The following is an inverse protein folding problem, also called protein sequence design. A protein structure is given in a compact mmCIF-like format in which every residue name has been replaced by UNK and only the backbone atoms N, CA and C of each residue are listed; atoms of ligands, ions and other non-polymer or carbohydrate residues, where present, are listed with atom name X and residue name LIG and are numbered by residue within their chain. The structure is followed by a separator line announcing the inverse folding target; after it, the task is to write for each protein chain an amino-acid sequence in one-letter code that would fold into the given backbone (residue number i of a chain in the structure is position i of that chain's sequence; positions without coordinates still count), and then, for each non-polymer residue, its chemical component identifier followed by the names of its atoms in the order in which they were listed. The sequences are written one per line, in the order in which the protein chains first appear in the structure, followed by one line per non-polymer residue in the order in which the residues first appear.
data_IF_852548733689
#
_entry.id   IF_852548733689
#
_cell.length_a   1.000
_cell.length_b   1.000
_cell.length_c   1.000
_cell.angle_alpha   90.00
_cell.angle_beta   90.00
_cell.angle_gamma   90.00
#
_symmetry.space_group_name_H-M   'P 1'
#
loop_
_entity.id
_entity.type
_entity.pdbx_description
1 polymer ?
#
# COMPACT_ATOMS: atom_id res chain seq x y z
N UNK A 1 -13.70 3.53 10.98
CA UNK A 1 -13.70 2.28 12.40
C UNK A 1 -12.12 2.51 12.71
N UNK A 2 -11.03 2.49 12.24
CA UNK A 2 -9.40 2.69 12.93
C UNK A 2 -9.45 3.36 14.03
N UNK A 3 -10.51 4.91 13.92
CA UNK A 3 -10.07 5.00 14.61
C UNK A 3 -10.49 4.98 16.14
N UNK A 4 -11.74 4.57 16.10
CA UNK A 4 -12.50 3.85 17.39
C UNK A 4 -11.50 2.65 17.74
N UNK A 5 -10.79 1.60 17.39
CA UNK A 5 -10.12 0.61 17.65
C UNK A 5 -8.72 1.15 18.71
N UNK A 6 -8.77 2.27 17.50
CA UNK A 6 -7.44 2.86 18.37
C UNK A 6 -7.64 3.59 19.46
N UNK A 7 -8.67 4.35 19.53
CA UNK A 7 -9.46 5.20 21.38
C UNK A 7 -9.43 3.99 22.14
N UNK A 8 -9.88 2.33 21.68
CA UNK A 8 -10.25 1.86 22.82
C UNK A 8 -8.88 1.06 23.57
N UNK A 9 -7.68 0.80 22.38
CA UNK A 9 -5.96 0.37 22.40
C UNK A 9 -5.57 1.92 23.58
N UNK A 10 -5.81 2.80 23.70
CA UNK A 10 -5.40 4.35 24.09
C UNK A 10 -6.10 3.98 25.77
N UNK A 11 -7.76 3.91 25.85
CA UNK A 11 -8.23 3.33 27.02
C UNK A 11 -7.59 2.58 27.90
N UNK A 12 -7.16 1.58 27.44
CA UNK A 12 -6.71 0.30 28.27
C UNK A 12 -4.78 0.69 28.68
N UNK A 13 -4.09 1.08 27.30
CA UNK A 13 -2.76 1.51 27.52
C UNK A 13 -2.67 3.08 27.71
N UNK A 14 -2.78 3.26 28.91
CA UNK A 14 -3.09 5.03 28.88
C UNK A 14 -1.55 5.87 29.14
N UNK A 15 -1.03 4.97 29.04
CA UNK A 15 0.65 5.49 29.91
C UNK A 15 1.85 4.95 28.92
N UNK A 16 1.35 4.69 27.16
CA UNK A 16 2.25 4.45 26.37
C UNK A 16 2.79 5.41 25.81
N UNK A 17 2.41 6.52 25.89
CA UNK A 17 2.96 7.90 25.05
C UNK A 17 2.58 7.97 24.02
N UNK A 18 3.71 8.82 22.91
CA UNK A 18 2.92 9.15 21.69
C UNK A 18 3.40 7.65 21.37
N UNK A 19 2.72 7.31 20.43
CA UNK A 19 2.56 5.89 19.09
C UNK A 19 2.18 6.27 17.37
N UNK A 20 2.70 6.15 16.96
CA UNK A 20 2.30 5.82 15.55
C UNK A 20 1.41 4.46 15.31
N UNK A 21 0.45 4.38 13.72
CA UNK A 21 0.30 3.64 14.10
C UNK A 21 0.81 2.24 13.33
N UNK A 22 1.89 1.91 13.35
CA UNK A 22 2.84 0.89 13.04
C UNK A 22 3.44 0.54 14.18
N UNK A 23 3.19 1.31 15.19
CA UNK A 23 3.78 0.74 16.96
C UNK A 23 2.52 0.18 17.46
N UNK A 24 0.75 0.29 17.00
CA UNK A 24 0.02 -0.69 18.05
C UNK A 24 0.15 -2.04 17.25
N UNK A 25 -0.69 -3.10 18.28
CA UNK A 25 -0.88 -4.20 18.23
C UNK A 25 -1.50 -4.43 17.27
N UNK A 26 -1.22 -4.53 15.66
CA UNK A 26 -2.66 -4.91 14.56
C UNK A 26 -3.54 -6.04 14.85
N UNK A 27 -3.31 -7.22 15.38
CA UNK A 27 -3.93 -8.14 16.11
C UNK A 27 -5.38 -7.51 16.94
N UNK A 28 -4.94 -6.57 17.99
CA UNK A 28 -6.14 -5.81 18.90
C UNK A 28 -6.56 -4.60 17.95
N UNK A 29 -6.41 -3.65 16.67
CA UNK A 29 -6.66 -2.79 16.40
C UNK A 29 -7.44 -3.81 15.12
N UNK A 30 -7.13 -4.97 14.06
CA UNK A 30 -8.32 -5.74 13.40
C UNK A 30 -9.19 -6.43 13.93
N UNK A 31 -9.35 -6.55 15.36
CA UNK A 31 -9.94 -7.94 15.99
C UNK A 31 -11.40 -7.00 16.07
N UNK A 32 -11.33 -5.52 16.47
CA UNK A 32 -12.18 -4.22 16.56
C UNK A 32 -12.86 -3.97 15.30
N UNK A 33 -11.82 -3.98 14.41
CA UNK A 33 -12.08 -2.93 13.24
C UNK A 33 -12.76 -4.06 11.85
N UNK A 34 -12.19 -5.17 12.16
CA UNK A 34 -12.79 -6.38 11.25
C UNK A 34 -14.66 -6.58 11.02
N UNK A 35 -15.34 -6.25 11.73
CA UNK A 35 -16.88 -6.18 11.57
C UNK A 35 -17.44 -4.98 10.47
N UNK A 36 -16.27 -4.31 10.19
CA UNK A 36 -16.71 -2.70 9.57
C UNK A 36 -16.07 -2.73 8.57
N UNK A 37 -15.09 -3.70 7.78
CA UNK A 37 -14.22 -3.41 6.98
C UNK A 37 -14.80 -4.33 5.92
N UNK A 38 -15.90 -4.99 5.60
CA UNK A 38 -16.48 -5.80 4.95
C UNK A 38 -16.15 -7.14 4.78
N UNK A 39 -16.18 -7.50 2.98
CA UNK A 39 -15.06 -8.26 2.44
C UNK A 39 -13.57 -8.15 2.86
N UNK A 40 -12.91 -8.95 3.29
CA UNK A 40 -11.94 -8.62 3.92
C UNK A 40 -11.18 -9.87 3.51
N UNK A 41 -10.23 -9.86 2.69
CA UNK A 41 -9.47 -10.84 1.49
C UNK A 41 -7.91 -10.58 1.64
N UNK A 42 -7.07 -11.81 1.43
CA UNK A 42 -5.81 -12.23 0.72
C UNK A 42 -5.84 -12.51 -0.36
N UNK A 43 -5.19 -12.32 -1.42
CA UNK A 43 -5.68 -13.09 -2.44
C UNK A 43 -3.72 -12.61 -3.16
N UNK A 44 -3.51 -14.15 -3.83
CA UNK A 44 -1.80 -13.43 -4.39
C UNK A 44 -2.38 -13.22 -6.12
N UNK A 45 -1.42 -12.10 -6.24
CA UNK A 45 -1.67 -11.93 -7.37
C UNK A 45 -0.73 -12.29 -8.85
N UNK A 46 -0.12 -12.26 -9.38
CA UNK A 46 0.94 -12.41 -10.41
C UNK A 46 1.05 -11.29 -11.47
N UNK A 47 0.00 -10.04 -10.90
CA UNK A 47 0.77 -8.68 -11.13
C UNK A 47 1.77 -8.04 -11.16
N UNK A 48 2.32 -7.38 -11.49
CA UNK A 48 3.83 -6.25 -11.89
C UNK A 48 3.65 -5.18 -12.81
N UNK A 49 4.09 -4.16 -12.13
CA UNK A 49 4.14 -2.55 -12.76
C UNK A 49 4.73 -3.17 -14.70
N UNK A 50 5.07 -3.98 -14.93
CA UNK A 50 5.42 -4.35 -16.09
C UNK A 50 4.76 -5.16 -17.19
N UNK A 51 3.69 -5.76 -16.05
CA UNK A 51 2.98 -6.64 -17.09
C UNK A 51 1.63 -5.71 -17.58
N UNK A 52 1.45 -6.75 -19.06
CA UNK A 52 0.64 -5.55 -20.11
C UNK A 52 1.04 -4.50 -20.32
N UNK A 53 1.91 -3.93 -19.92
CA UNK A 53 2.57 -2.32 -20.61
C UNK A 53 2.77 -1.72 -21.87
N UNK A 54 1.29 -0.83 -21.72
CA UNK A 54 0.76 -1.08 -23.49
C UNK A 54 2.00 -0.02 -23.78
N UNK A 55 2.77 -0.68 -25.57
CA UNK A 55 3.55 0.03 -26.36
C UNK A 55 2.68 0.84 -27.10
N UNK A 56 1.41 0.82 -27.12
CA UNK A 56 0.33 1.91 -28.15
C UNK A 56 1.13 3.18 -28.06
N UNK A 57 1.78 4.16 -27.06
CA UNK A 57 2.48 5.22 -27.11
C UNK A 57 3.80 5.43 -27.26
N UNK A 58 4.39 4.46 -27.51
CA UNK A 58 5.86 3.98 -28.03
C UNK A 58 6.53 5.17 -28.75
N UNK A 59 7.43 6.26 -28.19
CA UNK A 59 8.15 7.40 -28.70
C UNK A 59 6.83 8.66 -28.71
N UNK A 60 6.78 8.60 -27.62
CA UNK A 60 5.76 9.51 -27.10
C UNK A 60 6.24 9.95 -25.04
N UNK A 61 7.36 9.06 -25.17
CA UNK A 61 7.32 8.62 -23.44
C UNK A 61 8.57 8.03 -23.61
N UNK A 62 9.64 8.49 -22.71
CA UNK A 62 10.93 7.47 -22.51
C UNK A 62 11.01 7.28 -21.15
N UNK A 63 10.81 5.74 -20.97
CA UNK A 63 10.38 5.57 -19.16
C UNK A 63 11.69 4.86 -19.01
N UNK A 64 12.64 5.19 -18.04
CA UNK A 64 13.49 4.38 -17.54
C UNK A 64 13.07 2.81 -16.52
N UNK A 65 12.95 2.42 -17.52
CA UNK A 65 12.14 0.34 -17.38
C UNK A 65 13.94 -0.20 -16.30
N UNK A 66 13.30 -1.11 -15.48
CA UNK A 66 14.22 -1.84 -14.95
C UNK A 66 13.47 -3.46 -15.41
N UNK A 67 14.04 -4.23 -16.30
CA UNK A 67 13.58 -5.40 -16.65
C UNK A 67 13.62 -6.53 -15.38
N UNK A 68 15.15 -6.25 -15.19
CA UNK A 68 15.45 -6.88 -14.00
C UNK A 68 14.89 -7.17 -12.79
N UNK A 69 14.14 -6.37 -12.22
CA UNK A 69 13.51 -5.84 -11.03
C UNK A 69 12.24 -5.04 -11.20
N UNK A 70 11.32 -5.98 -11.53
CA UNK A 70 9.93 -5.64 -12.08
C UNK A 70 9.18 -4.66 -10.87
N UNK A 71 9.64 -4.45 -9.46
CA UNK A 71 9.18 -4.13 -8.22
C UNK A 71 10.19 -2.56 -8.36
N UNK A 72 11.34 -1.91 -8.81
CA UNK A 72 11.85 -1.22 -8.68
C UNK A 72 10.89 0.07 -9.11
N UNK A 73 10.83 1.38 -8.26
CA UNK A 73 10.06 2.37 -8.53
C UNK A 73 9.77 3.15 -10.21
N UNK A 74 11.02 3.04 -10.49
CA UNK A 74 11.37 3.50 -12.12
C UNK A 74 10.26 2.79 -12.75
N UNK A 75 9.71 1.40 -12.50
CA UNK A 75 8.95 1.07 -13.40
C UNK A 75 7.19 1.29 -13.14
N UNK A 76 6.65 2.06 -12.31
CA UNK A 76 5.64 2.25 -11.71
C UNK A 76 5.64 4.18 -12.74
N UNK A 77 7.19 4.57 -12.67
CA UNK A 77 6.84 6.41 -12.56
C UNK A 77 6.27 6.84 -13.81
N UNK A 78 5.37 7.11 -14.25
CA UNK A 78 4.76 7.79 -15.75
C UNK A 78 6.05 8.88 -16.05
N UNK A 79 6.58 8.70 -16.78
CA UNK A 79 7.64 9.75 -17.19
C UNK A 79 6.40 10.75 -18.59
N UNK A 80 7.21 12.17 -18.62
CA UNK A 80 6.73 12.35 -20.13
C UNK A 80 8.47 12.71 -20.50
N UNK A 81 7.76 12.57 -22.33
CA UNK A 81 9.09 13.19 -23.05
C UNK A 81 9.71 14.38 -22.49
N UNK A 82 11.34 14.51 -22.39
CA UNK A 82 11.87 15.28 -22.40
C UNK A 82 12.13 16.65 -23.47
N UNK A 83 10.78 17.32 -23.96
CA UNK A 83 11.33 18.15 -24.56
C UNK A 83 11.00 19.78 -23.70
#
# INVERSE_FOLDING_TARGET
ISVVAACMWMIEHPREGVRLPDDLPHDYILNIAKPYLGKFISVRSDWTPLKDTSVTFHGYNDPDIDSDDPWQFKNFLQTEDKD
#
